data_IF_226748378796
#
_entry.id   IF_226748378796
#
_cell.length_a   1.000
_cell.length_b   1.000
_cell.length_c   1.000
_cell.angle_alpha   90.00
_cell.angle_beta   90.00
_cell.angle_gamma   90.00
#
_symmetry.space_group_name_H-M   'P 1'
#
loop_
_entity.id
_entity.type
_entity.pdbx_description
1 polymer ?
#
# COMPACT_ATOMS: atom_id res chain seq x y z
N UNK A 1 -7.84 4.35 -7.87
CA UNK A 1 -7.03 3.36 -7.92
C UNK A 1 -6.31 3.19 -6.99
N UNK A 2 -6.30 1.85 -5.97
CA UNK A 2 -4.88 2.02 -5.11
C UNK A 2 -3.98 0.67 -5.78
N UNK A 3 -2.92 1.88 -5.32
CA UNK A 3 -1.52 1.36 -6.08
C UNK A 3 -1.08 0.47 -5.01
N UNK A 4 -0.54 -0.71 -4.89
CA UNK A 4 0.27 -1.12 -3.38
C UNK A 4 1.46 -1.67 -3.81
N UNK A 5 2.34 -1.42 -3.39
CA UNK A 5 4.01 -1.36 -3.11
C UNK A 5 3.90 -2.07 -2.03
N UNK A 6 4.53 -3.95 -2.49
CA UNK A 6 4.56 -4.32 -1.76
C UNK A 6 5.40 -5.33 -2.40
N UNK A 7 5.60 -6.58 -1.11
CA UNK A 7 6.61 -7.68 -1.43
C UNK A 7 6.13 -9.12 -0.38
N UNK A 8 6.85 -10.46 -0.68
CA UNK A 8 6.60 -11.31 -0.15
C UNK A 8 6.54 -11.78 1.28
N UNK A 9 6.08 -10.86 2.28
CA UNK A 9 6.35 -10.70 3.62
C UNK A 9 4.79 -10.70 4.28
N UNK A 10 5.06 -11.12 5.75
CA UNK A 10 3.58 -11.18 6.40
C UNK A 10 3.13 -10.08 6.15
N UNK A 11 3.61 -8.51 6.42
CA UNK A 11 3.13 -7.30 6.42
C UNK A 11 2.33 -7.15 4.83
N UNK A 12 3.46 -7.01 4.38
CA UNK A 12 2.45 -6.82 2.88
C UNK A 12 1.21 -8.07 2.27
N UNK A 13 1.33 -9.44 3.02
CA UNK A 13 0.22 -9.72 2.76
C UNK A 13 -0.70 -9.62 3.64
N UNK A 14 -1.01 -8.74 4.33
CA UNK A 14 -1.99 -8.41 5.29
C UNK A 14 -2.62 -7.66 4.76
N UNK A 15 -2.05 -6.75 3.78
CA UNK A 15 -2.72 -5.57 3.43
C UNK A 15 -3.17 -6.28 1.55
N UNK A 16 -2.84 -7.19 1.57
CA UNK A 16 -3.35 -8.02 0.09
C UNK A 16 -4.43 -8.79 -0.03
N UNK A 17 -4.46 -9.23 1.38
CA UNK A 17 -5.64 -9.77 2.18
C UNK A 17 -6.71 -8.92 2.39
N UNK A 18 -6.71 -7.72 2.81
CA UNK A 18 -7.54 -7.01 3.16
C UNK A 18 -8.22 -6.32 1.78
N UNK A 19 -7.12 -6.11 0.93
CA UNK A 19 -7.86 -5.17 -0.24
C UNK A 19 -8.69 -6.13 -1.20
N UNK A 20 -8.17 -8.08 -1.17
CA UNK A 20 -9.45 -8.83 -1.33
C UNK A 20 -10.47 -8.74 -1.02
N UNK A 21 -10.79 -8.94 0.55
CA UNK A 21 -11.79 -9.02 1.35
C UNK A 21 -12.29 -7.65 1.03
N UNK A 22 -12.40 -6.55 1.08
CA UNK A 22 -13.04 -5.62 0.83
C UNK A 22 -13.30 -5.16 -0.48
N UNK A 23 -13.00 -5.84 -1.43
CA UNK A 23 -13.13 -5.84 -2.90
C UNK A 23 -12.61 -4.74 -3.25
N UNK A 24 -12.02 -4.04 -2.92
CA UNK A 24 -11.05 -2.59 -3.85
C UNK A 24 -10.38 -3.15 -4.64
N UNK A 25 -10.16 -2.57 -5.74
CA UNK A 25 -9.50 -2.38 -7.23
C UNK A 25 -8.37 -2.07 -6.75
N UNK A 26 -6.93 -2.80 -7.39
CA UNK A 26 -5.38 -2.27 -6.61
C UNK A 26 -4.87 -2.79 -7.76
N UNK A 27 -3.53 -2.06 -8.04
CA UNK A 27 -2.48 -2.62 -8.87
C UNK A 27 -1.44 -3.00 -8.07
N UNK A 28 -0.46 -4.56 -7.92
CA UNK A 28 0.22 -4.73 -7.20
C UNK A 28 1.85 -3.92 -8.05
N UNK A 29 2.34 -3.08 -7.58
CA UNK A 29 3.91 -2.40 -7.38
C UNK A 29 5.06 -3.50 -6.88
N UNK A 30 5.88 -4.87 -7.52
CA UNK A 30 6.42 -5.57 -6.27
C UNK A 30 7.53 -4.50 -5.90
N UNK A 31 8.15 -4.51 -4.53
CA UNK A 31 9.38 -4.13 -4.14
C UNK A 31 10.50 -5.05 -3.78
N UNK A 32 10.89 -5.70 -4.77
CA UNK A 32 12.46 -6.83 -4.28
C UNK A 32 13.38 -6.06 -3.41
N UNK A 33 12.53 -6.54 -2.03
CA UNK A 33 13.78 -6.37 -1.03
C UNK A 33 15.27 -7.43 -1.08
N UNK A 34 15.21 -8.16 -1.61
CA UNK A 34 16.62 -9.05 -2.08
C UNK A 34 17.36 -8.49 -2.63
N UNK A 35 16.82 -7.15 -3.55
CA UNK A 35 17.43 -6.56 -4.71
C UNK A 35 17.60 -4.84 -3.78
N UNK A 36 17.21 -4.66 -2.95
CA UNK A 36 17.44 -3.11 -2.68
C UNK A 36 16.33 -2.23 -2.91
N UNK A 37 15.18 -2.52 -3.62
CA UNK A 37 14.26 -2.03 -4.30
C UNK A 37 13.47 -1.18 -3.50
N UNK A 38 13.43 -1.22 -2.16
CA UNK A 38 13.10 -0.45 -1.11
C UNK A 38 13.91 1.03 -1.31
N UNK A 39 15.34 0.87 -1.30
CA UNK A 39 16.35 1.71 -1.56
C UNK A 39 16.33 2.77 -2.25
N UNK A 40 15.68 2.39 -3.39
CA UNK A 40 15.98 2.70 -4.80
C UNK A 40 15.27 4.53 -4.34
N UNK A 41 15.59 5.70 -5.33
CA UNK A 41 15.25 6.52 -5.06
C UNK A 41 13.33 6.83 -5.18
N UNK A 42 13.15 6.28 -6.23
CA UNK A 42 11.78 6.12 -6.89
C UNK A 42 10.52 5.49 -5.62
N UNK A 43 11.81 4.65 -5.01
CA UNK A 43 10.58 4.46 -3.29
C UNK A 43 10.63 4.89 -2.33
N UNK A 44 11.20 5.85 -2.46
CA UNK A 44 11.91 6.50 -1.18
C UNK A 44 11.15 7.68 -1.17
N UNK A 45 10.65 8.13 -2.17
CA UNK A 45 9.88 9.25 -2.92
C UNK A 45 8.37 8.89 -1.90
N UNK A 46 8.16 7.71 -2.14
CA UNK A 46 6.99 7.37 -1.46
C UNK A 46 7.05 7.24 -0.40
N UNK A 47 7.97 6.39 0.15
CA UNK A 47 7.76 5.96 1.62
C UNK A 47 9.22 6.36 2.03
N UNK A 48 9.83 7.18 2.62
CA UNK A 48 11.43 7.36 3.05
C UNK A 48 11.51 6.13 4.18
N UNK A 49 11.14 5.76 4.82
CA UNK A 49 11.22 4.80 5.79
C UNK A 49 12.02 3.41 5.16
N UNK A 50 11.59 3.27 3.77
CA UNK A 50 12.27 2.49 3.35
C UNK A 50 11.53 1.36 3.41
N UNK A 51 10.32 0.62 3.63
CA UNK A 51 9.63 -0.35 4.59
C UNK A 51 8.49 -0.55 3.03
N UNK A 52 8.17 -1.93 3.18
CA UNK A 52 6.87 -2.30 3.14
C UNK A 52 6.01 -2.40 3.85
N UNK A 53 4.80 -2.60 3.68
CA UNK A 53 3.45 -2.14 2.05
C UNK A 53 3.66 -0.40 2.24
N UNK A 54 3.58 0.11 1.13
CA UNK A 54 2.67 1.42 0.96
C UNK A 54 1.70 1.20 0.06
N UNK A 55 0.54 2.01 -0.34
CA UNK A 55 -0.28 2.56 -1.00
C UNK A 55 -0.36 3.93 -1.27
N UNK A 56 -0.81 3.99 -2.49
CA UNK A 56 -1.07 5.38 -3.22
C UNK A 56 -2.42 4.99 -3.76
N UNK A 57 -3.65 5.71 -3.34
CA UNK A 57 -4.57 6.31 -3.55
C UNK A 57 -4.98 7.20 -4.33
N UNK A 58 -5.40 6.87 -5.83
CA UNK A 58 -5.16 7.74 -6.92
C UNK A 58 -6.67 8.75 -6.29
N UNK A 59 -7.63 8.09 -5.68
CA UNK A 59 -9.46 8.68 -5.69
C UNK A 59 -8.99 8.49 -4.20
N UNK A 60 -8.11 9.49 -3.57
CA UNK A 60 -8.07 9.82 -1.75
C UNK A 60 -8.58 10.88 -1.16
N UNK A 61 -8.67 11.39 0.28
CA UNK A 61 -9.73 11.84 0.75
C UNK A 61 -9.53 13.35 -0.24
N UNK A 62 -10.66 14.09 -0.42
CA UNK A 62 -11.11 14.89 -1.66
C UNK A 62 -10.61 14.97 -2.75
N UNK A 63 -10.73 13.60 -3.35
CA UNK A 63 -10.28 13.25 -4.77
C UNK A 63 -8.59 13.05 -5.22
N UNK A 64 -8.26 13.54 -4.28
CA UNK A 64 -6.20 13.87 -4.46
C UNK A 64 -6.04 12.53 -4.35
N UNK A 65 -4.78 12.30 -4.83
CA UNK A 65 -3.83 11.34 -4.13
C UNK A 65 -3.50 11.31 -3.08
N UNK A 66 -3.33 9.77 -2.65
CA UNK A 66 -3.17 10.01 -0.75
C UNK A 66 -2.14 8.97 -0.97
N UNK A 67 -0.88 9.38 -0.15
CA UNK A 67 0.14 8.41 -0.02
C UNK A 67 0.56 7.58 1.65
N UNK A 68 0.48 6.14 1.56
CA UNK A 68 0.30 5.90 2.90
C UNK A 68 1.24 4.74 3.32
N UNK A 69 1.68 4.71 4.40
CA UNK A 69 2.55 3.68 4.76
C UNK A 69 2.57 2.95 6.09
N UNK A 70 2.97 1.99 6.88
CA UNK A 70 2.49 1.22 7.90
C UNK A 70 1.17 0.12 7.78
N UNK A 71 1.48 -1.18 7.99
CA UNK A 71 0.36 -1.72 7.08
C UNK A 71 -0.82 -1.43 8.56
N UNK A 72 -0.62 -1.20 9.37
CA UNK A 72 -1.91 -1.38 10.76
C UNK A 72 -3.11 0.08 9.94
N UNK A 73 -1.92 1.29 9.71
CA UNK A 73 -2.61 2.99 9.13
C UNK A 73 -3.20 1.96 7.67
N UNK A 74 -2.68 1.41 6.74
CA UNK A 74 -3.10 0.99 6.06
C UNK A 74 -4.57 0.03 6.07
N UNK A 75 -4.53 -0.80 6.96
CA UNK A 75 -5.34 -1.87 6.95
C UNK A 75 -7.27 -0.69 7.50
N UNK A 76 -6.35 0.06 8.55
CA UNK A 76 -7.11 1.38 9.11
C UNK A 76 -8.37 2.00 7.98
N UNK A 77 -7.28 2.20 7.18
CA UNK A 77 -7.71 3.31 5.78
C UNK A 77 -8.54 2.37 4.85
N UNK A 78 -7.87 1.35 4.43
CA UNK A 78 -8.92 0.59 3.73
C UNK A 78 -10.73 0.25 4.26
N UNK A 79 -10.29 -0.15 5.31
CA UNK A 79 -11.92 -0.26 6.25
C UNK A 79 -12.62 1.08 6.41
N UNK A 80 -12.23 2.29 6.67
CA UNK A 80 -12.99 3.11 6.57
C UNK A 80 -13.32 3.51 5.00
N UNK A 81 -12.86 3.40 3.83
CA UNK A 81 -12.91 3.53 2.52
C UNK A 81 -13.37 3.03 1.84
N UNK A 82 -13.75 1.42 2.50
CA UNK A 82 -14.45 0.83 1.63
C UNK A 82 -15.76 0.04 2.19
N UNK A 83 -16.31 0.86 4.19
CA UNK A 83 -16.88 0.64 4.69
C UNK A 83 -17.28 -1.16 5.07
N UNK A 84 -16.71 -1.13 5.11
CA UNK A 84 -16.57 -3.17 5.07
C UNK A 84 -16.19 -3.80 6.50
N UNK A 85 -15.63 -2.89 7.09
CA UNK A 85 -14.45 -3.86 8.42
C UNK A 85 -14.99 -3.18 9.42
#
# INVERSE_FOLDING_TARGET
>A
MIQLYTWDTPNGKKVSIMLEEVGLPYEVHPVNLRQGEQMKPEYLAINPNNKIPAIIDTDGPGGKPFTLFESGAILMYLAEKSGKL
#
